data_IF_110865670035
#
_entry.id   IF_110865670035
#
_cell.length_a   1.000
_cell.length_b   1.000
_cell.length_c   1.000
_cell.angle_alpha   90.00
_cell.angle_beta   90.00
_cell.angle_gamma   90.00
#
_symmetry.space_group_name_H-M   'P 1'
#
loop_
_entity.id
_entity.type
_entity.pdbx_description
1 polymer ?
#
# COMPACT_ATOMS: atom_id res chain seq x y z
N UNK A 1 13.43 17.16 -5.09
CA UNK A 1 13.51 16.31 -3.91
C UNK A 1 12.93 14.88 -3.48
N UNK A 2 13.34 14.28 -3.32
CA UNK A 2 12.76 12.87 -3.18
C UNK A 2 11.48 12.63 -2.27
N UNK A 3 10.31 11.91 -2.65
CA UNK A 3 9.71 11.49 -2.19
C UNK A 3 10.06 10.35 -0.90
N UNK A 4 8.87 10.27 0.33
CA UNK A 4 9.59 9.44 1.39
C UNK A 4 9.75 7.91 0.14
N UNK A 5 8.62 7.58 -0.37
CA UNK A 5 8.54 6.27 -1.35
C UNK A 5 9.65 6.27 -2.17
N UNK A 6 10.15 7.22 -2.82
CA UNK A 6 11.58 7.03 -3.40
C UNK A 6 12.81 6.80 -2.73
N UNK A 7 12.73 7.02 -1.40
CA UNK A 7 13.85 7.14 -0.87
C UNK A 7 13.44 5.58 -0.13
N UNK A 8 12.33 5.28 0.10
CA UNK A 8 11.94 3.67 0.66
C UNK A 8 12.72 2.84 -0.36
N UNK A 9 12.22 3.02 -1.54
CA UNK A 9 13.00 2.51 -2.52
C UNK A 9 14.20 2.38 -3.10
N UNK A 10 14.96 3.13 -2.14
CA UNK A 10 16.36 3.40 -2.94
C UNK A 10 17.14 2.84 -1.54
N UNK A 11 16.33 2.41 -0.34
CA UNK A 11 17.20 2.09 0.78
C UNK A 11 17.28 2.82 1.96
N UNK A 12 17.15 4.19 1.31
CA UNK A 12 17.77 5.33 2.37
C UNK A 12 16.53 5.04 3.51
N UNK A 13 15.36 4.60 3.49
CA UNK A 13 14.39 4.32 4.70
C UNK A 13 13.53 3.22 5.20
N UNK A 14 13.85 2.78 6.06
CA UNK A 14 13.09 1.35 6.26
C UNK A 14 11.38 1.62 5.84
N UNK A 15 11.01 0.15 5.50
CA UNK A 15 9.82 0.08 5.71
C UNK A 15 9.29 -1.48 5.76
N UNK A 16 7.94 -2.06 6.14
CA UNK A 16 7.61 -3.08 5.98
C UNK A 16 7.43 -3.81 4.54
N UNK A 17 8.23 -4.52 3.63
CA UNK A 17 7.95 -4.37 2.54
C UNK A 17 6.82 -5.87 2.03
N UNK A 18 6.05 -5.95 1.80
CA UNK A 18 4.86 -7.10 1.82
C UNK A 18 5.42 -7.54 0.22
N UNK A 19 5.65 -6.89 -0.95
CA UNK A 19 5.91 -7.68 -1.79
C UNK A 19 6.35 -6.29 -3.02
N UNK A 20 6.82 -6.85 -3.96
CA UNK A 20 7.19 -5.27 -4.77
C UNK A 20 7.51 -6.66 -6.12
N UNK A 21 8.11 -6.41 -7.20
CA UNK A 21 8.17 -5.98 -9.02
C UNK A 21 9.14 -5.26 -9.03
N UNK A 22 9.38 -5.02 -10.62
CA UNK A 22 10.20 -4.39 -11.32
C UNK A 22 10.09 -2.99 -10.84
N UNK A 23 8.85 -2.38 -10.88
CA UNK A 23 8.14 -1.20 -11.35
C UNK A 23 7.11 -0.73 -10.37
N UNK A 24 6.86 -1.90 -9.04
CA UNK A 24 5.73 -1.58 -7.69
C UNK A 24 6.51 -1.87 -6.43
N UNK A 25 6.05 -1.45 -5.84
CA UNK A 25 6.50 -1.58 -4.15
C UNK A 25 5.07 -1.85 -3.78
N UNK A 26 4.87 -2.72 -2.54
CA UNK A 26 3.84 -2.66 -1.45
C UNK A 26 4.32 -2.91 0.01
N UNK A 27 3.91 -1.61 0.68
CA UNK A 27 4.35 -1.61 2.33
C UNK A 27 3.17 -1.51 3.27
N UNK A 28 3.50 -2.19 4.56
CA UNK A 28 2.65 -1.94 5.68
C UNK A 28 2.49 -0.28 5.71
N UNK A 29 1.61 0.42 6.07
CA UNK A 29 1.66 1.92 6.97
C UNK A 29 2.06 1.83 8.03
N UNK A 30 2.76 2.16 8.36
CA UNK A 30 3.51 2.54 10.11
C UNK A 30 2.10 3.45 10.52
N UNK A 31 1.61 4.38 10.35
CA UNK A 31 0.45 4.88 10.92
C UNK A 31 -1.18 4.23 10.77
N UNK A 32 -1.23 2.85 10.52
CA UNK A 32 -2.83 2.53 9.49
C UNK A 32 -3.86 2.93 9.99
N UNK A 33 -4.80 3.07 9.07
CA UNK A 33 -5.89 3.52 9.46
C UNK A 33 -7.02 1.89 10.61
N UNK A 34 -6.27 1.23 10.15
CA UNK A 34 -6.66 -0.43 10.87
C UNK A 34 -5.17 -1.50 10.23
N UNK A 35 -4.77 -2.54 11.00
CA UNK A 35 -4.19 -3.41 11.01
C UNK A 35 -4.25 -4.07 9.50
N UNK A 36 -3.35 -3.79 8.68
CA UNK A 36 -2.71 -4.58 7.45
C UNK A 36 -3.44 -3.15 6.54
N UNK A 37 -3.05 -2.07 6.60
CA UNK A 37 -3.50 -0.87 6.23
C UNK A 37 -1.63 -1.09 4.79
N UNK A 38 -2.28 -1.01 3.33
CA UNK A 38 -1.35 -1.39 2.89
C UNK A 38 -1.14 -0.44 1.57
N UNK A 39 0.01 0.22 1.68
CA UNK A 39 0.38 1.36 0.31
C UNK A 39 1.00 0.45 -0.62
N UNK A 40 0.65 0.69 -2.05
CA UNK A 40 1.21 0.51 -2.94
C UNK A 40 1.33 1.47 -4.04
N UNK A 41 2.76 1.86 -4.45
CA UNK A 41 3.14 2.71 -5.24
C UNK A 41 4.13 2.47 -6.61
N UNK A 42 4.31 3.06 -6.98
CA UNK A 42 5.32 3.16 -8.20
C UNK A 42 6.69 3.31 -8.01
N UNK A 43 7.62 2.31 -8.28
CA UNK A 43 8.68 2.97 -8.59
C UNK A 43 9.18 4.60 -9.04
N UNK A 44 8.81 4.91 -10.15
CA UNK A 44 9.18 5.95 -10.47
C UNK A 44 8.03 6.95 -9.69
N UNK A 45 9.13 8.21 -9.53
CA UNK A 45 7.98 8.91 -8.71
C UNK A 45 7.26 9.69 -9.87
N UNK A 46 5.82 9.74 -9.33
CA UNK A 46 5.07 10.42 -10.05
C UNK A 46 4.37 10.73 -9.55
N UNK A 47 3.66 12.41 -9.02
CA UNK A 47 2.83 12.27 -8.10
C UNK A 47 1.20 12.26 -8.38
N UNK A 48 0.65 12.28 -9.52
CA UNK A 48 -0.38 12.71 -9.69
C UNK A 48 -1.06 11.04 -10.41
N UNK A 49 -1.89 10.40 -9.88
CA UNK A 49 -2.48 9.32 -10.56
C UNK A 49 -2.85 9.74 -12.06
N UNK A 50 -3.48 10.29 -12.03
CA UNK A 50 -3.71 10.78 -13.66
C UNK A 50 -2.96 11.12 -14.60
N UNK A 51 -1.61 11.37 -14.25
CA UNK A 51 -0.67 12.07 -15.15
C UNK A 51 -0.18 10.72 -15.65
N UNK A 52 -0.49 9.74 -14.68
CA UNK A 52 0.59 7.92 -15.73
C UNK A 52 -0.12 7.83 -16.79
N UNK A 53 0.89 7.21 -17.45
CA UNK A 53 0.64 6.57 -18.88
C UNK A 53 -0.58 5.98 -18.57
N UNK A 54 -1.29 5.77 -20.05
CA UNK A 54 -2.51 4.22 -19.49
C UNK A 54 -1.68 3.09 -19.11
N UNK A 55 -0.15 2.76 -19.71
CA UNK A 55 0.34 1.80 -19.60
C UNK A 55 0.65 1.47 -17.79
N UNK A 56 1.19 2.31 -17.69
CA UNK A 56 1.58 2.31 -16.19
C UNK A 56 0.61 2.67 -15.57
N UNK A 57 -0.76 3.20 -15.46
CA UNK A 57 -1.54 3.12 -14.72
C UNK A 57 -2.07 1.56 -14.46
N UNK A 58 -2.03 0.96 -15.58
CA UNK A 58 -3.02 -0.44 -15.81
C UNK A 58 -2.10 -1.51 -14.93
N UNK A 59 -0.89 -1.16 -15.22
CA UNK A 59 0.45 -2.18 -14.80
C UNK A 59 0.28 -1.88 -12.54
N UNK A 60 0.16 -0.26 -12.33
CA UNK A 60 -0.24 0.08 -10.86
C UNK A 60 -1.19 -0.88 -10.79
N UNK A 61 -2.55 -0.31 -11.12
CA UNK A 61 -4.09 -1.02 -10.72
C UNK A 61 -3.84 -2.99 -10.87
N UNK A 62 -3.03 -3.30 -12.06
CA UNK A 62 -3.05 -5.00 -11.99
C UNK A 62 -2.30 -5.18 -10.65
N UNK A 63 -0.73 -4.80 -10.20
CA UNK A 63 0.01 -5.23 -9.37
C UNK A 63 -0.78 -4.94 -7.72
N UNK A 64 -1.80 -3.91 -7.65
CA UNK A 64 -2.42 -3.56 -6.11
C UNK A 64 -3.82 -4.72 -6.41
N UNK A 65 -4.01 -5.35 -7.57
CA UNK A 65 -4.85 -6.18 -7.39
C UNK A 65 -4.51 -7.45 -6.96
N UNK A 66 -3.58 -7.93 -7.20
CA UNK A 66 -2.32 -8.84 -6.75
C UNK A 66 -2.62 -9.12 -5.21
N UNK A 67 -1.91 -7.47 -4.79
CA UNK A 67 -1.68 -7.43 -3.28
C UNK A 67 -2.95 -7.37 -2.73
N UNK A 68 -3.73 -6.77 -3.27
CA UNK A 68 -5.45 -6.71 -2.93
C UNK A 68 -5.57 -8.33 -2.28
N UNK A 69 -5.70 -8.98 -3.32
CA UNK A 69 -6.42 -10.34 -3.43
C UNK A 69 -5.51 -10.73 -2.32
N UNK A 70 -4.01 -11.09 -2.24
CA UNK A 70 -3.22 -11.64 -1.39
C UNK A 70 -3.61 -11.46 0.08
N UNK A 71 -3.93 -10.34 0.20
CA UNK A 71 -4.29 -9.81 1.60
C UNK A 71 -5.57 -10.01 2.31
N UNK A 72 -6.35 -9.87 1.21
CA UNK A 72 -7.64 -10.57 1.84
C UNK A 72 -7.50 -12.09 2.14
N UNK A 73 -6.81 -12.90 1.85
CA UNK A 73 -6.57 -13.93 1.90
C UNK A 73 -5.93 -14.23 3.50
N UNK A 74 -4.97 -13.07 3.87
CA UNK A 74 -4.06 -13.27 5.07
C UNK A 74 -4.95 -12.84 6.22
N UNK A 75 -5.83 -11.51 5.81
CA UNK A 75 -6.09 -10.33 6.83
C UNK A 75 -7.29 -10.70 6.87
N UNK A 76 -8.36 -11.39 7.64
CA UNK A 76 -10.10 -11.68 8.35
C UNK A 76 -10.21 -9.94 7.86
N UNK A 77 -11.36 -10.01 6.97
CA UNK A 77 -11.69 -8.67 6.58
C UNK A 77 -13.08 -9.43 5.39
N UNK A 78 -14.18 -8.11 5.92
CA UNK A 78 -14.99 -8.23 4.46
C UNK A 78 -14.83 -7.73 3.17
N UNK A 79 -13.85 -7.04 3.09
CA UNK A 79 -13.35 -6.30 1.49
C UNK A 79 -12.42 -5.84 2.01
N UNK A 80 -11.01 -5.92 0.86
CA UNK A 80 -10.60 -4.74 0.74
C UNK A 80 -10.87 -3.54 -0.02
N UNK A 81 -10.68 -2.45 0.90
CA UNK A 81 -11.24 -0.67 -0.34
C UNK A 81 -10.01 -0.52 -0.36
N UNK A 82 -10.18 0.69 -1.59
CA UNK A 82 -8.71 1.01 -2.47
C UNK A 82 -9.32 2.49 -2.51
N UNK A 83 -8.41 3.19 -2.24
CA UNK A 83 -8.44 4.91 -2.31
C UNK A 83 -7.17 5.30 -2.48
N UNK A 84 -7.26 6.27 -3.59
CA UNK A 84 -5.83 7.19 -3.79
C UNK A 84 -6.39 8.44 -3.67
N UNK A 85 -5.43 9.45 -2.85
CA UNK A 85 -5.78 10.68 -2.62
C UNK A 85 -4.42 11.28 -3.23
N UNK A 86 -3.48 11.36 -2.12
CA UNK A 86 -2.38 12.19 -2.99
C UNK A 86 -1.64 13.55 -2.47
N UNK A 87 -3.04 14.05 -1.30
CA UNK A 87 -2.75 15.41 -0.50
C UNK A 87 -1.57 15.31 0.18
N UNK A 88 -1.09 14.52 0.80
CA UNK A 88 0.11 15.08 1.46
C UNK A 88 1.27 14.18 1.53
N UNK A 89 1.51 13.08 0.29
CA UNK A 89 2.79 13.00 0.08
C UNK A 89 2.97 13.03 -1.69
N UNK A 90 3.73 13.28 -2.27
CA UNK A 90 3.80 13.91 -3.99
C UNK A 90 4.43 12.50 -4.90
N UNK A 91 3.90 11.24 -4.30
CA UNK A 91 4.41 9.85 -4.96
C UNK A 91 2.96 9.57 -4.86
N UNK A 92 2.74 9.03 -6.45
CA UNK A 92 1.43 8.57 -6.53
C UNK A 92 1.19 6.97 -5.52
N UNK A 93 0.22 7.10 -4.50
CA UNK A 93 0.39 5.78 -3.28
C UNK A 93 -1.54 5.08 -3.45
N UNK A 94 -1.45 3.81 -3.76
CA UNK A 94 -2.54 3.48 -3.59
C UNK A 94 -3.41 3.01 -2.60
N UNK A 95 -3.87 3.40 -1.53
CA UNK A 95 -4.46 2.32 -0.51
C UNK A 95 -5.04 1.45 -0.09
N UNK A 96 -4.77 0.39 -0.06
CA UNK A 96 -5.23 -1.15 0.19
C UNK A 96 -5.78 -0.97 1.65
N UNK A 97 -7.27 -1.77 1.86
CA UNK A 97 -7.34 -1.25 3.43
C UNK A 97 -8.19 -2.29 3.84
N UNK A 98 -8.53 -3.52 4.73
CA UNK A 98 -8.78 -4.26 5.29
C UNK A 98 -10.40 -3.76 5.61
N UNK A 99 -11.42 -4.02 5.25
CA UNK A 99 -12.85 -3.28 6.27
C UNK A 99 -13.53 -4.14 6.23
N UNK A 100 -14.64 -3.50 7.38
CA UNK A 100 -15.82 -4.39 7.68
C UNK A 100 -16.90 -3.22 7.61
N UNK A 101 -16.47 -2.01 8.14
CA UNK A 101 -17.51 -1.13 8.04
C UNK A 101 -16.73 0.18 7.43
N UNK A 102 -18.02 1.16 6.97
CA UNK A 102 -17.59 2.46 6.25
C UNK A 102 -16.59 3.42 6.94
N UNK A 103 -16.58 3.38 8.19
CA UNK A 103 -15.48 4.03 8.99
C UNK A 103 -14.15 3.64 8.94
N UNK A 104 -13.82 2.87 8.85
CA UNK A 104 -12.41 1.95 8.42
C UNK A 104 -11.68 2.87 6.96
N UNK A 105 -12.11 3.48 6.37
CA UNK A 105 -11.82 4.22 5.40
C UNK A 105 -11.92 5.93 5.72
N UNK A 106 -12.29 6.26 7.15
CA UNK A 106 -12.49 6.85 7.53
C UNK A 106 -10.73 8.04 7.63
N UNK A 107 -10.08 9.00 6.82
CA UNK A 107 -8.83 9.16 7.03
C UNK A 107 -9.10 10.34 8.06
N UNK A 108 -9.95 10.85 8.40
CA UNK A 108 -9.72 11.94 9.31
C UNK A 108 -9.88 11.36 11.07
N UNK A 109 -9.84 10.44 10.99
CA UNK A 109 -10.04 9.38 12.52
C UNK A 109 -9.00 9.22 12.85
N UNK A 110 -8.56 9.47 14.20
CA UNK A 110 -7.25 8.72 14.64
C UNK A 110 -6.31 7.80 14.25
N UNK A 111 -5.11 7.61 13.94
CA UNK A 111 -4.31 6.35 13.44
C UNK A 111 -4.10 5.58 14.58
N UNK A 112 -3.73 4.73 13.90
CA UNK A 112 -3.37 3.67 14.90
C UNK A 112 -1.91 3.06 14.61
N UNK A 113 -1.30 2.16 16.11
CA UNK A 113 0.30 2.27 15.75
C UNK A 113 -0.12 1.07 15.03
N UNK A 114 1.21 0.56 14.28
CA UNK A 114 1.31 -0.74 13.80
C UNK A 114 1.69 -1.60 14.55
N UNK A 115 1.14 -2.51 14.92
CA UNK A 115 1.49 -3.98 15.29
C UNK A 115 2.66 -4.54 14.83
N UNK A 116 3.93 -4.71 15.60
CA UNK A 116 4.92 -5.19 15.28
C UNK A 116 4.93 -6.80 14.81
N UNK A 117 4.41 -7.13 15.48
CA UNK A 117 3.80 -8.68 15.22
C UNK A 117 3.16 -9.33 14.03
N UNK A 118 1.58 -8.55 14.60
CA UNK A 118 0.72 -8.76 13.08
C UNK A 118 1.65 -8.46 11.90
N UNK A 119 2.65 -7.03 11.80
CA UNK A 119 3.38 -6.93 10.64
C UNK A 119 4.61 -7.91 10.45
N UNK A 120 5.13 -8.54 11.64
CA UNK A 120 6.19 -9.45 11.27
C UNK A 120 5.63 -11.26 10.32
N UNK A 121 4.60 -11.11 11.23
CA UNK A 121 3.67 -12.36 10.62
C UNK A 121 3.17 -12.32 9.21
N UNK A 122 2.75 -11.20 8.92
CA UNK A 122 2.08 -10.98 7.43
C UNK A 122 3.31 -10.98 6.60
N UNK A 123 4.98 -10.13 6.63
CA UNK A 123 5.56 -10.25 5.88
C UNK A 123 5.71 -11.40 5.55
N UNK A 124 6.10 -12.62 6.73
CA UNK A 124 6.25 -13.97 6.61
C UNK A 124 5.82 -14.45 5.75
N UNK A 125 4.60 -14.91 5.43
CA UNK A 125 3.05 -14.94 5.16
C UNK A 125 3.13 -14.65 3.96
N UNK A 126 3.23 -13.30 3.82
CA UNK A 126 2.76 -12.95 1.90
C UNK A 126 3.66 -12.87 1.19
N UNK A 127 3.21 -13.67 -0.19
CA UNK A 127 3.67 -13.83 -1.23
C UNK A 127 2.55 -13.68 -2.33
N UNK A 128 3.20 -13.27 -3.39
CA UNK A 128 1.98 -12.99 -4.52
C UNK A 128 2.43 -14.21 -5.37
N UNK A 129 1.00 -14.96 -5.75
CA UNK A 129 1.14 -16.15 -7.14
C UNK A 129 1.24 -15.23 -8.35
N UNK A 130 1.91 -16.58 -9.00
CA UNK A 130 2.78 -16.05 -10.34
C UNK A 130 1.81 -15.99 -11.30
#
# INVERSE_FOLDING_TARGET
MASIFSRIVRGELPAYILAQDELHMAILDINPLVQGHVLVFPKKEVDYLFDLSDEEYHALMSFSKKVATRLKEQVPCTRIGVSVIGLEVPHVHVHLIPMNTIDDMNFSREKCTLDLTFAKGLMTSFSLSA
#
